data_IF_163286861807
#
_entry.id   IF_163286861807
#
_cell.length_a   1.000
_cell.length_b   1.000
_cell.length_c   1.000
_cell.angle_alpha   90.00
_cell.angle_beta   90.00
_cell.angle_gamma   90.00
#
_symmetry.space_group_name_H-M   'P 1'
#
loop_
_entity.id
_entity.type
_entity.pdbx_description
1 polymer ?
#
# COMPACT_ATOMS: atom_id res chain seq x y z
N UNK A 1 14.45 11.58 0.94
CA UNK A 1 12.64 10.89 0.94
C UNK A 1 12.54 9.68 0.60
N UNK A 2 12.01 8.57 1.06
CA UNK A 2 12.07 7.27 0.59
C UNK A 2 10.89 6.70 0.11
N UNK A 3 11.12 6.02 -0.80
CA UNK A 3 10.56 5.72 -2.30
C UNK A 3 10.75 4.00 -2.18
N UNK A 4 9.58 3.32 -3.24
CA UNK A 4 9.65 1.93 -3.73
C UNK A 4 10.13 1.41 -4.89
N UNK A 5 11.58 1.29 -4.52
CA UNK A 5 12.27 0.43 -5.90
C UNK A 5 11.87 -0.68 -5.97
N UNK A 6 11.86 -1.37 -7.33
CA UNK A 6 11.97 -2.78 -7.83
C UNK A 6 12.74 -3.61 -8.07
N UNK A 7 13.31 -4.40 -7.71
CA UNK A 7 14.20 -5.19 -8.30
C UNK A 7 14.25 -6.47 -9.06
N UNK A 8 14.52 -6.93 -10.06
CA UNK A 8 14.34 -8.60 -11.28
C UNK A 8 15.28 -9.12 -10.48
N UNK A 9 14.99 -10.35 -9.47
CA UNK A 9 16.08 -10.96 -9.60
C UNK A 9 15.64 -12.65 -9.87
N UNK A 10 15.94 -13.28 -11.15
CA UNK A 10 16.08 -14.51 -11.89
C UNK A 10 14.24 -14.22 -12.59
N UNK A 11 13.08 -15.21 -12.51
CA UNK A 11 11.53 -14.77 -12.82
C UNK A 11 11.27 -14.05 -11.83
N UNK A 12 11.37 -13.52 -10.82
CA UNK A 12 11.12 -12.87 -9.45
C UNK A 12 10.91 -11.66 -9.43
N UNK A 13 10.30 -10.81 -9.15
CA UNK A 13 9.87 -9.29 -8.70
C UNK A 13 10.31 -8.93 -7.39
N UNK A 14 11.06 -7.94 -6.09
CA UNK A 14 11.01 -7.63 -5.15
C UNK A 14 11.03 -6.22 -5.07
N UNK A 15 10.01 -5.85 -4.06
CA UNK A 15 10.21 -4.64 -3.51
C UNK A 15 11.10 -4.18 -2.39
N UNK A 16 11.57 -3.03 -2.56
CA UNK A 16 12.75 -2.63 -1.56
C UNK A 16 12.02 -1.18 -1.58
N UNK A 17 11.83 -0.79 0.10
CA UNK A 17 12.31 0.77 0.35
C UNK A 17 13.51 1.44 0.54
N UNK A 18 13.80 2.39 -0.28
CA UNK A 18 15.10 3.01 -0.76
C UNK A 18 14.88 4.70 -0.65
N UNK A 19 15.91 4.74 0.25
CA UNK A 19 16.45 6.81 0.17
C UNK A 19 17.47 6.51 -0.75
N UNK A 20 17.51 8.13 -1.16
CA UNK A 20 18.75 8.63 -1.40
C UNK A 20 19.89 9.17 -0.39
N UNK A 21 20.86 9.12 -0.10
CA UNK A 21 21.74 9.47 0.36
C UNK A 21 23.54 10.24 -0.48
N UNK A 22 23.45 11.63 -0.06
CA UNK A 22 24.82 11.97 -0.23
C UNK A 22 25.94 11.04 0.38
N UNK A 23 27.22 10.61 -0.69
CA UNK A 23 28.37 10.53 -0.43
C UNK A 23 29.53 11.11 -0.90
N UNK A 24 30.80 11.40 -0.81
CA UNK A 24 31.79 11.67 -1.34
C UNK A 24 31.89 11.75 -2.58
N UNK A 25 31.08 10.43 -3.07
CA UNK A 25 31.27 9.54 -5.05
C UNK A 25 29.61 9.93 -5.61
N UNK A 26 29.32 11.10 -4.50
CA UNK A 26 28.38 11.18 -5.26
C UNK A 26 26.95 10.62 -4.72
N UNK A 27 25.44 11.26 -5.37
CA UNK A 27 24.22 10.76 -4.55
C UNK A 27 24.38 8.98 -4.65
N UNK A 28 23.99 8.44 -4.01
CA UNK A 28 24.05 6.75 -3.83
C UNK A 28 22.29 6.49 -3.40
N UNK A 29 21.81 5.27 -3.24
CA UNK A 29 21.11 4.87 -2.99
C UNK A 29 21.03 4.09 -2.07
N UNK A 30 20.20 3.89 -0.73
CA UNK A 30 20.83 3.11 0.59
C UNK A 30 19.17 2.20 0.37
N UNK A 31 19.93 1.35 0.62
CA UNK A 31 18.41 0.02 1.15
C UNK A 31 17.84 0.50 2.34
N UNK A 32 16.66 0.55 2.83
CA UNK A 32 15.85 1.06 4.32
C UNK A 32 14.88 -0.52 4.75
N UNK A 33 14.82 -1.09 3.76
CA UNK A 33 14.12 -1.94 4.18
C UNK A 33 13.36 -2.93 3.02
N UNK A 34 13.51 -5.04 3.38
CA UNK A 34 12.87 -5.40 2.22
C UNK A 34 11.19 -5.59 2.56
N UNK A 35 11.04 -4.80 1.39
CA UNK A 35 8.81 -5.38 1.67
C UNK A 35 8.39 -6.59 1.19
N UNK A 36 8.97 -7.28 0.65
CA UNK A 36 8.59 -8.27 0.14
C UNK A 36 8.90 -8.79 -1.73
N UNK A 37 8.08 -10.16 -1.76
CA UNK A 37 7.99 -10.52 -3.25
C UNK A 37 6.74 -9.82 -3.60
N UNK A 38 6.95 -9.67 -4.75
CA UNK A 38 6.02 -8.96 -5.84
C UNK A 38 4.95 -9.83 -6.09
N UNK A 39 4.03 -9.91 -6.49
CA UNK A 39 2.58 -10.82 -6.60
C UNK A 39 1.65 -10.28 -7.38
N UNK A 40 1.74 -10.17 -9.22
CA UNK A 40 1.15 -9.83 -9.74
C UNK A 40 -0.26 -10.44 -9.99
N UNK A 41 -1.28 -9.99 -9.55
CA UNK A 41 -2.91 -10.43 -9.47
C UNK A 41 -3.85 -9.75 -10.56
N UNK A 42 -3.92 -10.57 -11.83
CA UNK A 42 -5.13 -9.37 -12.24
C UNK A 42 -6.18 -8.92 -11.85
N UNK A 43 -6.48 -8.31 -12.38
CA UNK A 43 -7.86 -7.44 -11.66
C UNK A 43 -8.89 -7.95 -12.83
N UNK A 44 -10.15 -8.89 -11.93
CA UNK A 44 -10.79 -9.29 -12.90
C UNK A 44 -12.46 -8.35 -12.89
N UNK A 45 -12.78 -7.35 -11.83
CA UNK A 45 -13.47 -6.48 -11.94
C UNK A 45 -13.23 -5.32 -12.19
N UNK A 46 -13.91 -3.97 -12.35
CA UNK A 46 -14.03 -2.79 -12.21
C UNK A 46 -14.29 -2.57 -10.54
N UNK A 47 -13.75 -1.47 -9.86
CA UNK A 47 -13.71 -0.88 -8.65
C UNK A 47 -15.13 -0.24 -8.48
N UNK A 48 -16.38 -1.39 -7.40
CA UNK A 48 -17.68 -0.90 -7.25
C UNK A 48 -16.88 0.60 -6.33
N UNK A 49 -18.30 1.06 -6.39
CA UNK A 49 -18.49 2.45 -5.58
C UNK A 49 -17.93 2.79 -4.02
N UNK A 50 -16.72 4.08 -4.08
CA UNK A 50 -15.88 4.33 -2.58
C UNK A 50 -16.94 4.30 -1.95
N UNK A 51 -17.39 4.07 -0.90
CA UNK A 51 -18.52 4.53 0.08
C UNK A 51 -17.27 5.50 1.09
N UNK A 52 -18.48 6.47 1.47
CA UNK A 52 -17.94 7.05 2.72
C UNK A 52 -17.42 6.67 4.21
N UNK A 53 -16.62 7.13 4.60
CA UNK A 53 -15.83 6.62 5.80
C UNK A 53 -16.39 7.73 6.99
N UNK A 54 -16.16 7.49 8.39
CA UNK A 54 -15.95 8.73 9.43
C UNK A 54 -14.88 9.00 9.83
N UNK A 55 -14.15 8.05 9.64
CA UNK A 55 -12.60 7.91 10.14
C UNK A 55 -11.25 8.04 9.10
N UNK A 56 -10.36 8.28 8.99
CA UNK A 56 -9.15 8.24 7.96
C UNK A 56 -9.04 6.96 8.14
N UNK A 57 -8.81 5.67 8.85
CA UNK A 57 -8.93 4.41 8.73
C UNK A 57 -9.72 3.80 8.28
N UNK A 58 -11.35 4.54 8.02
CA UNK A 58 -12.54 4.05 7.39
C UNK A 58 -12.55 4.19 5.91
N UNK A 59 -12.20 5.20 5.42
CA UNK A 59 -11.79 5.71 4.82
C UNK A 59 -10.42 4.88 3.96
N UNK A 60 -9.46 4.53 4.25
CA UNK A 60 -8.50 3.73 3.66
C UNK A 60 -8.89 2.84 3.93
N UNK A 61 -9.77 1.89 3.93
CA UNK A 61 -10.44 0.36 4.26
C UNK A 61 -11.35 0.43 3.07
N UNK A 62 -12.04 1.86 2.80
CA UNK A 62 -12.98 1.67 1.86
C UNK A 62 -12.63 1.79 0.63
N UNK A 63 -10.99 2.25 0.44
CA UNK A 63 -10.61 2.25 -0.73
C UNK A 63 -9.94 0.69 -0.84
N UNK A 64 -8.85 0.42 0.06
CA UNK A 64 -8.11 -1.12 0.12
C UNK A 64 -9.32 -2.49 -0.13
N UNK A 65 -10.59 -2.43 0.13
CA UNK A 65 -11.06 -3.82 0.48
C UNK A 65 -11.97 -3.87 -1.26
N UNK A 66 -13.27 -2.58 -2.11
CA UNK A 66 -12.71 -3.05 -3.02
C UNK A 66 -11.90 -3.61 -4.24
N UNK A 67 -10.69 -2.88 -3.90
CA UNK A 67 -9.03 -2.88 -4.95
C UNK A 67 -8.80 -4.41 -4.77
N UNK A 68 -8.81 -5.00 -3.53
CA UNK A 68 -9.10 -6.54 -3.24
C UNK A 68 -9.69 -7.11 -3.51
N UNK A 69 -10.91 -6.73 -3.33
CA UNK A 69 -12.34 -7.66 -4.14
C UNK A 69 -11.60 -7.83 -5.70
N UNK A 70 -11.83 -6.48 -6.17
CA UNK A 70 -11.90 -6.74 -7.57
C UNK A 70 -10.37 -7.40 -8.06
N UNK A 71 -9.68 -8.21 -7.20
CA UNK A 71 -8.72 -9.31 -7.67
C UNK A 71 -8.85 -10.40 -7.07
N UNK A 72 -9.73 -10.63 -6.83
CA UNK A 72 -10.54 -11.97 -6.15
C UNK A 72 -10.46 -12.61 -4.88
N UNK A 73 -10.08 -11.17 -4.13
CA UNK A 73 -10.36 -11.67 -2.36
C UNK A 73 -11.81 -11.22 -1.81
N UNK A 74 -11.96 -12.46 -1.33
CA UNK A 74 -13.33 -12.63 -0.70
C UNK A 74 -13.29 -12.62 1.27
N UNK A 75 -14.41 -12.04 1.14
CA UNK A 75 -14.49 -11.74 2.60
C UNK A 75 -14.84 -13.28 3.36
N UNK A 76 -13.67 -13.77 4.74
CA UNK A 76 -14.33 -14.63 5.37
C UNK A 76 -14.19 -14.12 6.38
N UNK A 77 -14.66 -14.44 7.46
CA UNK A 77 -14.99 -14.32 8.91
C UNK A 77 -14.64 -12.19 9.23
N UNK A 78 -13.69 -12.26 9.78
CA UNK A 78 -12.81 -10.68 9.62
C UNK A 78 -11.79 -10.28 8.33
N UNK A 79 -11.43 -11.35 7.89
CA UNK A 79 -10.03 -11.32 6.79
C UNK A 79 -10.62 -11.62 5.51
N UNK A 80 -9.91 -11.28 4.61
CA UNK A 80 -10.25 -10.74 2.94
C UNK A 80 -9.29 -12.06 2.69
N UNK A 81 -9.87 -13.22 2.16
CA UNK A 81 -8.63 -14.11 1.66
C UNK A 81 -8.65 -14.31 0.10
N UNK A 82 -7.25 -14.60 -0.64
CA UNK A 82 -7.33 -15.25 -1.70
C UNK A 82 -6.39 -16.08 -1.71
N UNK A 83 -6.23 -17.32 -2.15
CA UNK A 83 -5.49 -18.27 -2.65
C UNK A 83 -4.56 -18.22 -1.00
N UNK A 84 -3.31 -17.94 -0.84
CA UNK A 84 -2.46 -17.96 0.49
C UNK A 84 -2.22 -16.20 0.56
N UNK A 85 -3.00 -15.61 0.40
CA UNK A 85 -3.45 -14.06 0.72
C UNK A 85 -4.46 -13.66 1.72
N UNK A 86 -3.92 -12.92 2.48
CA UNK A 86 -5.01 -12.61 3.82
C UNK A 86 -4.29 -11.10 4.03
N UNK A 87 -5.82 -10.44 4.18
CA UNK A 87 -5.49 -9.06 4.40
C UNK A 87 -6.85 -8.80 5.63
N UNK A 88 -6.28 -8.74 6.78
CA UNK A 88 -7.10 -8.40 8.06
C UNK A 88 -7.09 -6.67 8.25
N UNK A 89 -8.53 -6.16 8.02
CA UNK A 89 -9.49 -4.93 8.35
C UNK A 89 -9.01 -4.50 9.64
N UNK A 90 -8.85 -5.19 10.94
CA UNK A 90 -8.76 -4.65 12.12
C UNK A 90 -7.10 -4.09 12.11
N UNK A 91 -6.17 -5.06 11.77
CA UNK A 91 -4.66 -4.43 11.89
C UNK A 91 -4.32 -3.88 10.69
N UNK A 92 -5.20 -3.43 9.45
CA UNK A 92 -4.95 -3.16 8.43
C UNK A 92 -3.39 -3.93 7.88
N UNK A 93 -3.11 -5.34 7.65
CA UNK A 93 -2.25 -5.82 7.51
C UNK A 93 -2.31 -6.29 6.20
N UNK A 94 -1.49 -7.06 5.48
CA UNK A 94 -1.58 -7.73 3.71
C UNK A 94 -0.45 -8.93 4.13
N UNK A 95 -0.73 -9.81 4.54
CA UNK A 95 0.20 -11.44 4.46
C UNK A 95 0.00 -12.34 3.45
N UNK A 96 0.84 -13.46 3.48
CA UNK A 96 0.63 -14.50 2.66
C UNK A 96 1.30 -15.82 3.27
N UNK A 97 0.75 -16.69 3.35
CA UNK A 97 0.94 -17.94 4.25
C UNK A 97 2.20 -18.51 3.13
N UNK A 98 3.35 -19.12 3.95
CA UNK A 98 4.28 -19.70 3.58
C UNK A 98 4.36 -21.41 3.79
N UNK A 99 5.21 -22.14 3.05
CA UNK A 99 4.97 -23.26 3.41
C UNK A 99 5.35 -23.58 4.60
N UNK A 100 5.95 -22.75 5.85
CA UNK A 100 6.71 -23.25 7.21
C UNK A 100 5.40 -22.71 7.77
N UNK A 101 4.34 -22.73 7.95
CA UNK A 101 3.04 -21.94 8.74
C UNK A 101 3.39 -20.47 9.11
N UNK A 102 4.29 -19.83 8.60
CA UNK A 102 4.25 -18.42 9.01
C UNK A 102 3.56 -17.68 7.95
N UNK A 103 2.88 -16.50 8.33
CA UNK A 103 2.66 -15.14 7.76
C UNK A 103 4.55 -14.61 7.23
N UNK A 104 4.29 -14.30 5.73
CA UNK A 104 5.11 -13.24 5.34
C UNK A 104 4.45 -12.05 5.04
N UNK A 105 5.23 -11.03 4.82
CA UNK A 105 4.87 -9.73 3.98
C UNK A 105 4.23 -10.22 2.72
N UNK A 106 3.47 -9.17 2.01
CA UNK A 106 2.90 -10.01 0.84
C UNK A 106 2.76 -8.29 0.17
N UNK A 107 3.25 -8.02 -1.20
CA UNK A 107 3.37 -7.10 -1.50
C UNK A 107 2.50 -7.51 -2.99
N UNK A 108 1.55 -6.51 -3.23
CA UNK A 108 0.67 -7.26 -4.76
C UNK A 108 1.31 -5.80 -5.46
N UNK A 109 1.28 -6.24 -6.82
CA UNK A 109 1.45 -5.16 -7.73
C UNK A 109 -0.04 -4.62 -8.26
N UNK A 110 -0.10 -3.18 -7.87
CA UNK A 110 -1.34 -2.16 -8.06
C UNK A 110 -0.82 -1.48 -9.34
N UNK A 111 -1.69 -1.05 -10.57
CA UNK A 111 -1.43 -0.11 -11.47
C UNK A 111 -0.02 0.84 -11.48
N UNK A 112 0.06 1.96 -10.71
CA UNK A 112 1.07 2.84 -10.32
C UNK A 112 1.23 2.40 -9.63
N UNK A 113 1.20 1.37 -8.20
CA UNK A 113 1.97 0.94 -6.96
C UNK A 113 1.90 -0.04 -6.55
N UNK A 114 1.97 -0.43 -5.05
CA UNK A 114 1.61 -1.34 -4.13
C UNK A 114 0.98 -1.70 -3.41
N UNK A 115 -0.03 -2.66 -3.46
CA UNK A 115 -0.95 -2.97 -2.30
C UNK A 115 -0.04 -3.84 -1.06
N UNK A 116 0.57 -3.09 0.03
CA UNK A 116 1.02 -3.84 0.94
C UNK A 116 0.85 -3.74 2.36
N UNK A 117 1.26 -4.03 3.70
CA UNK A 117 1.21 -3.50 4.92
C UNK A 117 1.92 -2.02 5.17
N UNK A 118 3.37 -1.91 3.92
CA UNK A 118 4.34 -1.05 4.34
C UNK A 118 3.10 0.33 4.10
N UNK A 119 2.80 0.48 2.63
CA UNK A 119 1.97 1.59 1.93
C UNK A 119 0.46 1.79 2.87
N UNK A 120 -0.08 0.67 3.16
CA UNK A 120 -0.99 1.49 4.08
C UNK A 120 -0.80 1.70 5.08
N UNK A 121 0.05 1.19 6.46
CA UNK A 121 0.55 2.15 7.22
C UNK A 121 1.57 3.41 7.05
N UNK A 122 2.23 3.44 5.50
CA UNK A 122 2.28 4.62 5.83
C UNK A 122 1.51 5.74 5.52
N UNK A 123 0.44 5.70 4.61
CA UNK A 123 -0.73 6.65 4.53
C UNK A 123 -1.60 6.80 5.73
N UNK A 124 -1.57 5.63 6.50
CA UNK A 124 -2.53 5.72 8.60
C UNK A 124 -1.77 6.72 9.15
N UNK A 125 -0.50 6.15 9.37
CA UNK A 125 0.38 7.08 10.39
C UNK A 125 0.96 8.26 9.68
N UNK A 126 0.46 8.44 8.79
CA UNK A 126 0.65 10.24 8.33
C UNK A 126 0.84 10.96 9.24
N UNK A 127 1.52 12.24 9.54
CA UNK A 127 1.04 13.38 10.25
C UNK A 127 1.47 14.71 9.52
N UNK A 128 0.55 15.46 9.63
CA UNK A 128 0.74 17.18 9.28
C UNK A 128 1.92 17.55 10.09
N UNK A 129 2.55 18.50 8.96
CA UNK A 129 3.43 19.70 9.46
C UNK A 129 3.03 20.98 9.45
N UNK A 130 3.21 22.17 9.48
CA UNK A 130 3.25 23.34 9.45
C UNK A 130 2.82 23.88 7.40
N UNK A 131 3.70 22.68 7.11
CA UNK A 131 3.30 23.44 5.75
C UNK A 131 2.30 22.04 4.49
N UNK A 132 1.70 23.10 4.08
CA UNK A 132 0.20 22.30 3.48
C UNK A 132 0.55 21.79 2.05
N UNK A 133 1.24 22.45 1.47
CA UNK A 133 1.58 21.85 0.21
C UNK A 133 2.36 20.79 0.12
N UNK A 134 3.31 20.92 0.61
CA UNK A 134 4.56 19.51 1.18
C UNK A 134 3.64 18.26 1.94
N UNK A 135 2.96 18.76 3.08
CA UNK A 135 1.42 17.77 3.36
C UNK A 135 0.78 17.26 2.53
N UNK A 136 -0.13 17.99 1.75
CA UNK A 136 -0.11 17.40 0.45
C UNK A 136 -0.07 16.43 -0.43
N UNK A 137 1.20 17.24 -1.04
CA UNK A 137 2.01 16.40 -1.77
C UNK A 137 2.63 15.27 -1.58
N UNK A 138 3.06 15.13 -0.52
CA UNK A 138 3.48 13.70 0.49
C UNK A 138 2.38 12.79 0.55
N UNK A 139 1.25 12.75 0.90
CA UNK A 139 0.44 12.41 1.12
C UNK A 139 -0.16 11.57 -0.04
N UNK A 140 -0.58 12.88 -0.97
CA UNK A 140 -1.21 12.14 -2.50
C UNK A 140 0.48 10.84 -3.13
N UNK A 141 1.45 11.37 -2.85
CA UNK A 141 2.56 10.41 -3.00
C UNK A 141 2.08 8.97 -2.35
N UNK A 142 1.84 9.40 -1.02
CA UNK A 142 1.51 7.84 -0.51
C UNK A 142 0.12 6.97 -1.00
N UNK A 143 -0.40 7.13 -0.93
CA UNK A 143 -1.88 6.82 -1.97
C UNK A 143 -1.46 6.49 -2.92
N UNK A 144 -0.80 7.20 -4.09
CA UNK A 144 -0.30 6.43 -5.43
C UNK A 144 0.82 5.19 -5.02
N UNK A 145 1.65 5.18 -4.65
CA UNK A 145 2.67 4.17 -3.97
C UNK A 145 2.36 2.86 -3.40
N UNK A 146 0.58 3.04 -3.23
CA UNK A 146 -0.26 2.63 -2.59
C UNK A 146 -0.56 1.98 -3.98
N UNK A 147 -0.87 2.53 -4.69
CA UNK A 147 -1.66 1.96 -6.06
C UNK A 147 -3.05 1.89 -5.52
N UNK A 148 -3.43 2.82 -4.33
CA UNK A 148 -5.34 3.34 -4.58
C UNK A 148 -5.14 4.60 -5.22
N UNK A 149 -6.50 4.64 -5.99
CA UNK A 149 -7.08 5.42 -6.41
C UNK A 149 -7.87 6.24 -5.39
N UNK A 150 -7.54 7.35 -4.88
CA UNK A 150 -8.75 8.62 -4.30
C UNK A 150 -8.75 9.46 -5.13
N UNK A 151 -10.27 10.03 -5.27
CA UNK A 151 -10.75 11.36 -5.56
C UNK A 151 -10.40 12.24 -4.80
N UNK A 152 -10.82 13.76 -4.91
CA UNK A 152 -10.16 14.75 -5.07
C UNK A 152 -10.99 14.88 -3.37
N UNK A 153 -12.30 14.68 -3.24
CA UNK A 153 -13.65 15.30 -2.20
C UNK A 153 -12.79 13.73 -1.03
N UNK A 154 -12.51 12.78 -1.51
CA UNK A 154 -12.74 11.65 -0.25
C UNK A 154 -10.89 11.95 0.11
N UNK A 155 -10.02 12.56 -0.89
CA UNK A 155 -8.37 12.92 -0.27
C UNK A 155 -8.77 14.08 0.87
N UNK A 156 -9.61 15.16 0.23
CA UNK A 156 -9.89 16.58 1.36
C UNK A 156 -10.50 15.36 2.83
N UNK A 157 -11.55 15.23 2.78
CA UNK A 157 -11.80 14.18 3.62
C UNK A 157 -11.06 13.35 4.82
N UNK A 158 -10.20 13.09 3.86
CA UNK A 158 -8.75 12.15 4.83
C UNK A 158 -7.95 13.26 5.19
N UNK A 159 -7.47 14.26 4.45
CA UNK A 159 -6.62 14.64 5.23
C UNK A 159 -7.25 15.61 6.35
N UNK A 160 -8.41 16.29 6.12
CA UNK A 160 -9.26 16.67 7.42
C UNK A 160 -8.95 15.92 8.80
N UNK A 161 -9.58 14.19 8.28
CA UNK A 161 -9.36 13.50 9.13
C UNK A 161 -8.12 13.22 10.11
N UNK A 162 -6.87 13.63 9.73
CA UNK A 162 -5.62 13.53 9.77
C UNK A 162 -5.08 14.61 11.25
#
# INVERSE_FOLDING_TARGET
MAYIRTKKIGKNKYAYLVEIVSTDKGPRQKVKQYLGRIHELKKNNEISEIREGNSKESILLNLIIPELKSRGFKDKKNNLVYKNFIFNSEKITLTKKSKNKTNKEAVISSEEGYLSTFTFQRILNFQKTKNLNQDAHQLAKYFLEAGLQINQELFVKFYQKL
#
